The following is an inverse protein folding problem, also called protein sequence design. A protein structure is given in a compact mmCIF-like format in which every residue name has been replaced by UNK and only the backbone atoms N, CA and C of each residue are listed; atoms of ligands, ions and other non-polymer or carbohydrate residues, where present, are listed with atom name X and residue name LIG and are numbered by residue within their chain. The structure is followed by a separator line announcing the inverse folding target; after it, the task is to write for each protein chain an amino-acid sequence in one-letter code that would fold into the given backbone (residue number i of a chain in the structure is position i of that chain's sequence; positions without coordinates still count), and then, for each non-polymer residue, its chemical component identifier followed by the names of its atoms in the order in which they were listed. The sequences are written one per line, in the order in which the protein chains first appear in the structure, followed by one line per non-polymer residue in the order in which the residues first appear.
data_IF_323762067375
#
_entry.id   IF_323762067375
#
_cell.length_a   1.000
_cell.length_b   1.000
_cell.length_c   1.000
_cell.angle_alpha   90.00
_cell.angle_beta   90.00
_cell.angle_gamma   90.00
#
_symmetry.space_group_name_H-M   'P 1'
#
loop_
_entity.id
_entity.type
_entity.pdbx_description
1 polymer ?
#
# COMPACT_ATOMS: atom_id res chain seq x y z
N UNK A 1 57.43 -2.31 84.33
CA UNK A 1 57.15 -1.98 82.82
C UNK A 1 57.96 -2.22 81.53
N UNK A 2 57.27 -2.84 80.74
CA UNK A 2 58.16 -4.24 79.72
C UNK A 2 58.88 -3.68 78.72
N UNK A 3 60.15 -3.63 78.87
CA UNK A 3 60.90 -3.88 77.86
C UNK A 3 60.69 -4.61 76.38
N UNK A 4 60.29 -4.40 75.77
CA UNK A 4 60.15 -5.50 74.61
C UNK A 4 61.10 -5.18 73.32
N UNK A 5 62.02 -6.48 73.07
CA UNK A 5 63.02 -6.56 71.99
C UNK A 5 62.96 -6.57 70.83
N UNK A 6 63.40 -5.90 70.04
CA UNK A 6 63.25 -5.79 68.31
C UNK A 6 63.84 -6.88 68.16
N UNK A 7 63.21 -7.62 66.95
CA UNK A 7 63.89 -8.53 65.90
C UNK A 7 64.09 -8.24 64.83
N UNK A 8 65.14 -8.27 63.89
CA UNK A 8 65.72 -7.88 63.11
C UNK A 8 65.45 -8.72 62.06
N UNK A 9 64.71 -8.90 60.62
CA UNK A 9 64.70 -9.56 59.54
C UNK A 9 65.33 -9.07 58.42
N UNK A 10 66.65 -9.82 57.76
CA UNK A 10 67.34 -9.47 56.60
C UNK A 10 66.11 -9.38 55.03
N UNK A 11 65.90 -8.42 54.24
CA UNK A 11 65.30 -8.18 53.27
C UNK A 11 65.54 -9.29 52.02
N UNK A 12 64.90 -10.07 51.56
CA UNK A 12 65.99 -10.91 50.37
C UNK A 12 65.24 -10.09 48.94
N UNK A 13 66.14 -9.18 48.27
CA UNK A 13 66.06 -8.81 47.20
C UNK A 13 65.55 -9.46 45.47
N UNK A 14 64.19 -9.81 45.31
CA UNK A 14 64.25 -10.38 44.16
C UNK A 14 63.90 -9.53 42.57
N UNK A 15 64.76 -9.68 41.94
CA UNK A 15 65.22 -8.95 40.68
C UNK A 15 63.82 -9.61 39.62
N UNK A 16 62.98 -8.98 39.28
CA UNK A 16 61.80 -9.07 38.69
C UNK A 16 62.50 -8.39 37.08
N UNK A 17 62.53 -8.90 36.45
CA UNK A 17 62.60 -8.86 34.73
C UNK A 17 61.21 -8.48 34.52
N UNK A 18 61.25 -7.56 33.42
CA UNK A 18 60.03 -7.11 33.14
C UNK A 18 60.29 -8.11 31.34
N UNK A 19 59.08 -8.77 31.17
CA UNK A 19 58.86 -9.20 30.01
C UNK A 19 57.36 -8.65 29.14
N UNK A 20 58.52 -7.78 28.19
CA UNK A 20 57.70 -7.05 27.38
C UNK A 20 56.60 -7.71 26.35
N UNK A 21 55.62 -7.93 26.72
CA UNK A 21 54.69 -8.39 25.64
C UNK A 21 54.19 -7.31 24.98
N UNK A 22 54.26 -7.74 23.29
CA UNK A 22 53.53 -7.21 22.36
C UNK A 22 52.35 -6.55 22.19
N UNK A 23 52.23 -5.42 22.72
CA UNK A 23 50.85 -4.98 22.20
C UNK A 23 50.12 -4.92 20.96
N UNK A 24 48.67 -5.24 21.52
CA UNK A 24 47.78 -5.64 20.23
C UNK A 24 48.17 -4.81 19.35
N UNK A 25 48.23 -4.63 17.78
CA UNK A 25 48.36 -3.95 17.09
C UNK A 25 46.35 -3.74 16.49
N UNK A 26 45.97 -2.42 16.97
CA UNK A 26 44.64 -1.95 16.89
C UNK A 26 44.29 -2.43 15.23
N UNK A 27 43.06 -2.83 15.19
CA UNK A 27 42.74 -2.97 14.24
C UNK A 27 41.98 -1.29 12.99
N UNK A 28 42.84 -1.52 12.26
CA UNK A 28 42.31 -0.01 11.35
C UNK A 28 40.93 0.20 11.38
N UNK A 29 40.44 1.07 11.69
CA UNK A 29 38.84 1.12 11.41
C UNK A 29 38.93 1.26 9.87
N UNK A 30 38.15 0.75 9.45
CA UNK A 30 37.43 1.04 7.84
C UNK A 30 37.24 2.12 7.95
N UNK A 31 37.91 2.89 6.87
CA UNK A 31 37.15 4.25 7.13
C UNK A 31 35.83 5.08 6.23
N UNK A 32 35.09 5.45 6.60
CA UNK A 32 33.19 5.50 5.67
C UNK A 32 33.65 6.22 4.92
N UNK A 33 32.88 6.10 3.51
CA UNK A 33 32.87 6.32 2.25
C UNK A 33 31.56 7.78 2.42
N UNK A 34 30.69 7.48 3.10
CA UNK A 34 29.59 7.70 3.03
C UNK A 34 28.97 8.06 5.04
N UNK A 35 29.10 9.44 5.54
CA UNK A 35 28.31 9.02 6.75
C UNK A 35 26.74 9.88 6.39
N UNK A 36 25.97 9.33 7.31
CA UNK A 36 24.49 9.16 7.25
C UNK A 36 24.40 10.06 8.77
N UNK A 37 23.66 11.13 8.99
CA UNK A 37 23.78 11.60 10.44
C UNK A 37 25.24 10.62 11.40
N UNK A 38 24.93 10.03 12.08
CA UNK A 38 26.01 8.98 12.37
C UNK A 38 26.42 7.62 12.18
N UNK A 39 25.94 7.38 11.14
CA UNK A 39 25.64 5.99 11.01
C UNK A 39 26.80 6.15 9.61
N UNK A 40 27.42 5.07 9.59
CA UNK A 40 28.77 4.87 8.56
C UNK A 40 28.12 3.98 7.67
N UNK A 41 29.19 4.12 6.19
CA UNK A 41 28.33 3.85 5.15
C UNK A 41 29.84 3.21 4.07
N UNK A 42 30.22 2.41 4.30
CA UNK A 42 31.55 2.08 3.57
C UNK A 42 31.91 1.44 2.22
N UNK A 43 33.03 1.70 1.90
CA UNK A 43 32.91 0.93 0.02
C UNK A 43 32.74 -0.01 0.19
N UNK A 44 33.15 -1.32 1.03
CA UNK A 44 32.99 -2.43 0.80
C UNK A 44 31.31 -2.63 0.88
N UNK A 45 30.17 -1.88 1.86
CA UNK A 45 28.91 -2.15 1.70
C UNK A 45 28.21 -2.07 0.55
N UNK A 46 28.93 -0.71 -0.12
CA UNK A 46 28.31 0.06 -1.17
C UNK A 46 28.70 -1.46 -2.57
N UNK A 47 29.45 -1.62 -2.37
CA UNK A 47 29.91 -2.91 -3.21
C UNK A 47 29.46 -3.99 -3.43
N UNK A 48 29.20 -4.47 -1.89
CA UNK A 48 28.35 -5.63 -1.71
C UNK A 48 27.25 -5.47 -2.14
N UNK A 49 26.29 -4.22 -1.91
CA UNK A 49 25.10 -4.33 -2.34
C UNK A 49 24.90 -3.96 -3.89
N UNK A 50 25.66 -3.43 -4.40
CA UNK A 50 25.95 -3.32 -5.97
C UNK A 50 25.66 -4.27 -6.58
N UNK A 51 26.67 -5.96 -5.95
CA UNK A 51 26.65 -7.46 -6.64
C UNK A 51 25.19 -7.88 -6.39
N UNK A 52 24.55 -7.55 -5.12
CA UNK A 52 23.25 -7.85 -4.52
C UNK A 52 22.34 -7.28 -5.75
N UNK A 53 22.36 -5.72 -5.84
CA UNK A 53 21.21 -5.86 -6.60
C UNK A 53 21.54 -6.09 -8.27
N UNK A 54 22.78 -6.59 -8.82
CA UNK A 54 23.05 -6.85 -9.94
C UNK A 54 22.46 -8.41 -9.91
N UNK A 55 22.37 -9.38 -8.91
CA UNK A 55 22.37 -10.52 -9.04
C UNK A 55 20.56 -10.54 -8.82
N UNK A 56 19.95 -9.61 -8.28
CA UNK A 56 18.04 -9.50 -8.08
C UNK A 56 17.80 -8.47 -9.54
N UNK A 57 18.43 -8.54 -10.28
CA UNK A 57 18.07 -7.91 -11.50
C UNK A 57 17.81 -6.68 -12.22
N UNK A 58 18.65 -5.49 -11.04
CA UNK A 58 18.40 -4.50 -11.02
C UNK A 58 19.25 -3.63 -12.32
N UNK A 59 18.36 -2.69 -13.15
CA UNK A 59 18.74 -2.02 -14.43
C UNK A 59 19.86 -0.73 -13.86
N UNK A 60 20.53 -0.42 -14.80
CA UNK A 60 21.60 0.36 -15.00
C UNK A 60 22.36 0.59 -14.33
N UNK A 61 23.42 1.40 -13.09
CA UNK A 61 24.47 1.70 -12.88
C UNK A 61 24.22 1.41 -11.41
N UNK A 62 24.53 -0.16 -11.23
CA UNK A 62 24.44 -0.81 -9.93
C UNK A 62 25.13 0.05 -8.26
N UNK A 63 26.15 0.84 -8.29
CA UNK A 63 26.91 0.93 -7.79
C UNK A 63 26.10 2.33 -7.00
N UNK A 64 25.45 3.46 -7.90
CA UNK A 64 25.14 4.64 -8.15
C UNK A 64 23.69 4.10 -6.92
N UNK A 65 22.93 3.09 -8.09
CA UNK A 65 22.01 2.74 -7.19
C UNK A 65 22.28 2.01 -5.82
N UNK A 66 23.09 1.57 -5.40
CA UNK A 66 23.91 0.90 -3.88
C UNK A 66 23.86 2.06 -3.15
N UNK A 67 24.09 3.20 -3.83
CA UNK A 67 25.29 4.21 -2.77
C UNK A 67 23.38 4.95 -2.22
N UNK A 68 22.38 4.77 -3.02
CA UNK A 68 21.33 6.00 -3.02
C UNK A 68 20.85 4.77 -2.14
N UNK A 69 20.46 3.49 -2.21
CA UNK A 69 19.68 2.56 -1.23
C UNK A 69 20.34 2.55 0.13
N UNK A 70 21.31 2.64 0.42
CA UNK A 70 22.25 2.46 1.37
C UNK A 70 22.02 3.77 2.30
N UNK A 71 22.06 4.93 1.50
CA UNK A 71 21.36 6.07 2.58
C UNK A 71 20.20 6.10 3.07
N UNK A 72 19.67 5.71 2.27
CA UNK A 72 18.22 5.66 2.44
C UNK A 72 17.53 4.34 3.56
N UNK A 73 18.41 3.32 3.60
CA UNK A 73 18.48 2.50 4.92
C UNK A 73 19.03 2.70 6.10
N UNK A 74 19.99 4.03 6.36
CA UNK A 74 20.49 4.68 6.94
C UNK A 74 19.65 5.46 7.55
N UNK A 75 18.88 6.31 6.67
CA UNK A 75 18.03 7.76 7.09
C UNK A 75 16.67 6.42 7.97
N UNK A 76 16.12 5.38 7.63
CA UNK A 76 15.29 4.32 8.08
C UNK A 76 15.79 4.05 9.43
N UNK A 77 16.87 3.45 8.97
CA UNK A 77 17.13 2.85 10.79
C UNK A 77 17.31 3.59 11.63
N UNK A 78 18.09 5.27 11.62
CA UNK A 78 18.30 5.95 12.42
C UNK A 78 16.68 6.00 13.77
N UNK A 79 16.08 6.50 12.52
CA UNK A 79 14.08 6.66 12.53
C UNK A 79 14.14 5.42 13.24
N UNK A 80 13.91 4.20 12.94
CA UNK A 80 13.45 2.99 13.50
C UNK A 80 14.26 2.91 14.83
N UNK A 81 15.24 3.21 14.93
CA UNK A 81 16.15 2.99 16.11
C UNK A 81 15.73 4.10 17.25
N UNK A 82 15.59 5.09 16.75
CA UNK A 82 14.89 6.56 17.80
C UNK A 82 13.61 6.54 18.30
N UNK A 83 12.79 5.27 17.24
CA UNK A 83 11.10 4.83 18.09
C UNK A 83 11.18 4.11 18.85
N UNK A 84 12.54 2.88 18.94
CA UNK A 84 12.55 1.89 19.51
C UNK A 84 11.92 0.70 18.92
N UNK A 85 11.64 0.84 17.59
CA UNK A 85 11.18 -0.30 17.02
C UNK A 85 12.09 -1.53 16.67
N UNK A 86 12.02 -2.67 17.31
CA UNK A 86 12.53 -3.95 16.84
C UNK A 86 11.91 -4.68 16.14
N UNK A 87 12.76 -5.20 15.59
CA UNK A 87 12.42 -6.30 14.49
C UNK A 87 13.54 -7.55 15.14
N UNK A 88 12.17 -8.50 15.36
CA UNK A 88 12.87 -9.66 15.97
C UNK A 88 13.40 -10.85 15.51
N UNK A 89 14.41 -11.31 15.97
CA UNK A 89 15.01 -12.91 14.52
C UNK A 89 13.80 -13.67 14.52
N UNK A 90 12.88 -14.28 14.78
CA UNK A 90 12.10 -14.61 14.07
C UNK A 90 10.93 -13.93 12.98
N UNK A 91 11.40 -12.15 13.06
CA UNK A 91 10.35 -11.80 12.13
C UNK A 91 11.77 -11.79 10.82
N UNK A 92 13.20 -11.19 11.30
CA UNK A 92 13.83 -11.90 10.14
C UNK A 92 14.25 -13.10 9.60
N UNK A 93 14.13 -13.87 10.15
CA UNK A 93 14.02 -14.94 9.37
C UNK A 93 12.16 -15.21 8.53
N UNK A 94 11.70 -15.08 8.75
CA UNK A 94 10.33 -14.91 8.07
C UNK A 94 10.12 -14.17 6.82
N UNK A 95 11.43 -13.05 6.95
CA UNK A 95 10.94 -11.87 6.13
C UNK A 95 12.35 -12.47 4.77
N UNK A 96 13.08 -13.36 5.22
CA UNK A 96 13.84 -13.90 4.40
C UNK A 96 13.69 -14.93 3.77
N UNK A 97 12.67 -15.64 4.71
CA UNK A 97 11.41 -16.77 3.76
C UNK A 97 10.82 -16.31 2.72
N UNK A 98 10.07 -15.22 3.22
CA UNK A 98 8.99 -14.57 2.66
C UNK A 98 9.54 -14.04 0.91
N UNK A 99 11.03 -13.47 1.33
CA UNK A 99 12.11 -13.38 0.03
C UNK A 99 12.29 -13.98 -0.75
N UNK A 100 13.00 -15.57 -0.08
CA UNK A 100 13.26 -16.62 -0.99
C UNK A 100 12.06 -16.95 -1.58
N UNK A 101 10.83 -17.81 -0.69
CA UNK A 101 9.39 -18.18 -1.96
C UNK A 101 9.49 -16.82 -2.52
N UNK A 102 9.15 -16.02 -2.61
CA UNK A 102 9.28 -15.22 -4.37
C UNK A 102 10.12 -15.41 -4.78
N UNK A 103 11.10 -15.68 -4.91
CA UNK A 103 12.09 -16.42 -6.21
C UNK A 103 12.64 -18.10 -6.53
N UNK A 104 10.96 -18.79 -5.94
CA UNK A 104 11.05 -20.19 -5.30
C UNK A 104 12.08 -21.00 -5.20
N UNK A 105 12.93 -20.31 -4.28
CA UNK A 105 14.15 -20.76 -3.73
C UNK A 105 13.56 -20.80 -2.08
N UNK A 106 14.20 -21.72 -1.49
CA UNK A 106 14.42 -21.51 0.08
C UNK A 106 15.62 -21.03 1.03
N UNK A 107 15.46 -20.91 1.97
CA UNK A 107 16.77 -19.69 2.42
C UNK A 107 17.91 -20.32 1.89
N UNK A 108 18.38 -21.39 1.77
CA UNK A 108 19.42 -22.47 2.01
C UNK A 108 19.92 -22.01 0.72
N UNK A 109 19.38 -22.42 -0.62
CA UNK A 109 19.56 -21.96 -1.59
C UNK A 109 19.65 -20.64 -2.11
N UNK A 110 18.60 -19.50 -1.40
CA UNK A 110 19.54 -18.01 -1.79
C UNK A 110 20.44 -17.67 -1.32
N UNK A 111 20.98 -18.35 -0.05
CA UNK A 111 22.38 -18.09 0.90
C UNK A 111 22.90 -18.55 -0.42
N UNK A 112 23.13 -20.03 -1.02
CA UNK A 112 24.45 -20.18 -1.52
C UNK A 112 24.50 -19.68 -2.58
N UNK A 113 23.36 -19.58 -3.55
CA UNK A 113 23.49 -19.04 -4.76
C UNK A 113 23.91 -17.21 -4.58
N UNK A 114 23.89 -16.76 -3.38
CA UNK A 114 24.27 -15.35 -3.35
C UNK A 114 26.14 -15.50 -3.06
N UNK A 115 26.64 -16.66 -2.44
CA UNK A 115 27.70 -16.86 -2.04
C UNK A 115 29.01 -17.15 -3.00
N UNK A 116 27.73 -18.02 -3.94
CA UNK A 116 28.59 -18.10 -5.61
C UNK A 116 28.97 -17.12 -6.23
N UNK A 117 27.96 -16.12 -6.09
CA UNK A 117 28.80 -14.72 -6.41
C UNK A 117 29.69 -13.51 -6.25
N UNK A 118 30.06 -14.71 -4.86
CA UNK A 118 31.26 -13.16 -4.05
C UNK A 118 29.99 -12.23 -2.95
N UNK A 119 28.52 -12.29 -2.98
CA UNK A 119 28.05 -11.66 -2.24
C UNK A 119 28.10 -12.73 -0.38
N UNK A 120 28.31 -11.88 0.49
CA UNK A 120 27.84 -11.81 1.84
C UNK A 120 26.67 -12.02 2.22
N UNK A 121 26.27 -12.88 2.99
CA UNK A 121 25.05 -13.00 3.61
C UNK A 121 24.80 -11.97 4.34
N UNK A 122 25.67 -11.31 4.92
CA UNK A 122 25.35 -10.09 5.96
C UNK A 122 24.90 -9.28 4.94
N UNK A 123 25.18 -9.19 3.69
CA UNK A 123 24.32 -7.88 2.81
C UNK A 123 23.16 -8.23 2.50
N UNK A 124 22.38 -9.38 2.80
CA UNK A 124 20.87 -9.71 2.48
C UNK A 124 20.30 -9.75 3.41
N UNK A 125 20.94 -10.17 4.79
CA UNK A 125 20.60 -9.69 6.58
C UNK A 125 20.17 -8.27 6.32
N UNK A 126 21.48 -7.06 6.11
CA UNK A 126 21.44 -5.90 5.99
C UNK A 126 20.61 -5.48 4.89
N UNK A 127 19.86 -6.16 3.75
CA UNK A 127 19.02 -5.45 2.94
C UNK A 127 17.30 -5.91 3.41
N UNK A 128 17.02 -6.76 4.36
CA UNK A 128 15.52 -6.85 4.86
C UNK A 128 15.52 -6.53 6.04
N UNK A 129 16.58 -6.67 7.03
CA UNK A 129 16.19 -5.73 8.41
C UNK A 129 15.37 -3.87 8.47
N UNK A 130 15.96 -3.53 7.65
CA UNK A 130 15.82 -2.01 8.15
C UNK A 130 14.57 -1.95 7.00
N UNK A 131 13.87 -2.99 5.51
CA UNK A 131 12.91 -2.82 5.21
C UNK A 131 11.57 -3.71 5.98
N UNK A 132 12.12 -4.25 7.31
CA UNK A 132 11.19 -4.75 7.87
C UNK A 132 10.96 -3.57 9.01
N UNK A 133 11.68 -3.15 9.43
CA UNK A 133 11.54 -2.24 10.51
C UNK A 133 10.83 -0.93 9.85
N UNK A 134 10.79 -0.30 8.87
CA UNK A 134 10.59 0.10 8.02
C UNK A 134 8.97 -0.08 7.81
N UNK A 135 8.86 -1.17 7.18
CA UNK A 135 7.95 -1.67 7.50
C UNK A 135 6.59 -1.34 8.35
N UNK A 136 7.09 -2.08 9.36
CA UNK A 136 6.30 -1.88 11.14
C UNK A 136 6.24 -0.83 11.51
N UNK A 137 6.99 0.09 10.91
CA UNK A 137 7.17 1.66 11.77
C UNK A 137 6.05 2.26 10.62
N UNK A 138 5.82 2.05 9.78
CA UNK A 138 4.72 2.93 8.63
C UNK A 138 3.55 2.04 9.10
N UNK A 139 3.42 1.02 9.04
CA UNK A 139 1.89 0.57 9.28
C UNK A 139 1.66 0.79 10.80
N UNK A 140 2.23 0.91 11.73
CA UNK A 140 1.79 1.84 13.42
C UNK A 140 1.78 2.61 13.16
N UNK A 141 2.13 3.66 12.51
CA UNK A 141 1.99 5.13 12.50
C UNK A 141 0.77 5.45 11.47
N UNK A 142 0.49 5.26 10.30
CA UNK A 142 -0.20 5.84 9.11
C UNK A 142 -1.03 4.44 9.08
N UNK A 143 -1.59 3.19 9.18
CA UNK A 143 -2.97 2.06 9.10
C UNK A 143 -3.84 3.07 9.07
N UNK A 144 -3.91 3.87 10.34
CA UNK A 144 -5.17 4.32 9.88
C UNK A 144 -5.55 5.13 9.22
N UNK A 145 -4.86 6.12 9.58
CA UNK A 145 -4.79 7.23 7.47
C UNK A 145 -4.85 6.85 6.63
N UNK A 146 -3.98 5.52 6.30
CA UNK A 146 -4.51 4.39 4.70
C UNK A 146 -5.73 3.73 4.51
N UNK A 147 -6.60 4.10 5.55
CA UNK A 147 -7.71 3.00 5.12
C UNK A 147 -8.78 3.52 4.47
N UNK A 148 -9.02 3.47 3.43
CA UNK A 148 -10.14 3.92 2.51
C UNK A 148 -11.44 3.79 3.13
N UNK A 149 -12.51 4.68 2.87
CA UNK A 149 -13.48 4.79 2.94
C UNK A 149 -14.98 3.99 2.09
N UNK A 150 -15.74 3.76 2.57
CA UNK A 150 -16.92 2.93 1.68
C UNK A 150 -17.12 3.94 0.04
N UNK A 151 -16.87 5.25 0.63
CA UNK A 151 -17.20 6.41 -0.36
C UNK A 151 -16.35 6.02 -1.65
N UNK A 152 -14.76 5.93 -0.86
CA UNK A 152 -13.48 5.89 -1.81
C UNK A 152 -14.03 5.21 -2.82
N UNK A 153 -14.28 3.37 -2.33
CA UNK A 153 -14.37 2.44 -3.27
C UNK A 153 -15.71 2.63 -3.98
N UNK A 154 -17.03 3.28 -3.42
CA UNK A 154 -17.55 3.71 -4.58
C UNK A 154 -17.31 4.44 -6.12
N UNK A 155 -16.33 5.40 -5.21
CA UNK A 155 -15.66 6.35 -6.08
C UNK A 155 -15.09 5.83 -7.31
N UNK A 156 -14.38 4.81 -6.60
CA UNK A 156 -12.71 4.34 -7.47
C UNK A 156 -13.71 2.82 -8.36
N UNK A 157 -15.36 2.48 -7.74
CA UNK A 157 -15.92 1.57 -8.97
C UNK A 157 -16.24 2.19 -10.01
N UNK A 158 -17.10 3.46 -9.76
CA UNK A 158 -17.64 4.22 -10.32
C UNK A 158 -16.39 5.30 -11.24
N UNK A 159 -15.24 4.59 -11.08
CA UNK A 159 -13.89 5.46 -12.06
C UNK A 159 -13.48 4.29 -13.42
N UNK A 160 -13.56 3.19 -12.97
CA UNK A 160 -13.26 1.97 -13.08
C UNK A 160 -14.51 1.44 -13.90
N UNK A 161 -15.72 1.33 -14.03
CA UNK A 161 -16.44 1.29 -15.00
C UNK A 161 -16.91 2.06 -16.11
N UNK A 162 -16.25 3.28 -16.19
CA UNK A 162 -15.86 4.21 -17.56
C UNK A 162 -16.15 3.97 -19.11
N UNK A 163 -16.29 4.01 -19.79
CA UNK A 163 -16.56 3.12 -21.22
C UNK A 163 -15.67 3.91 -21.82
N UNK A 164 -14.58 4.81 -20.94
CA UNK A 164 -13.44 5.71 -21.88
C UNK A 164 -12.40 5.47 -21.13
N UNK A 165 -11.05 5.30 -21.76
CA UNK A 165 -9.68 5.51 -21.38
C UNK A 165 -9.31 6.79 -20.73
N UNK A 166 -9.20 8.05 -20.15
CA UNK A 166 -9.03 9.15 -20.29
C UNK A 166 -7.42 9.19 -19.97
N UNK A 167 -6.73 9.49 -20.67
CA UNK A 167 -5.46 9.84 -20.19
C UNK A 167 -5.29 11.39 -19.82
N UNK A 168 -4.37 12.37 -18.98
CA UNK A 168 -4.11 13.22 -18.92
C UNK A 168 -2.42 13.86 -18.99
N UNK A 169 -1.78 14.59 -19.28
CA UNK A 169 -1.08 15.06 -19.64
C UNK A 169 -0.91 16.37 -18.85
N UNK A 170 -0.34 16.65 -17.70
CA UNK A 170 -0.21 16.88 -16.75
C UNK A 170 0.67 17.84 -16.34
N UNK A 171 1.36 19.00 -15.59
CA UNK A 171 2.03 19.63 -15.20
C UNK A 171 2.21 20.04 -13.54
N UNK A 172 3.02 20.06 -12.87
CA UNK A 172 2.79 20.12 -11.41
C UNK A 172 3.50 21.05 -10.81
N UNK A 173 3.22 21.44 -9.88
CA UNK A 173 3.98 22.42 -8.60
C UNK A 173 3.61 21.65 -6.90
N UNK A 174 4.76 20.88 -6.43
CA UNK A 174 4.26 20.51 -5.24
C UNK A 174 5.12 21.62 -4.56
N UNK A 175 4.58 22.34 -3.63
CA UNK A 175 4.62 23.06 -2.46
C UNK A 175 5.14 22.75 -1.34
N UNK A 176 6.25 22.56 -0.59
CA UNK A 176 7.00 22.08 0.83
C UNK A 176 6.47 22.17 1.97
N UNK A 177 5.22 21.61 2.70
CA UNK A 177 4.84 21.85 3.90
C UNK A 177 5.74 22.27 5.01
N UNK A 178 7.04 21.53 4.75
CA UNK A 178 8.18 21.59 4.99
C UNK A 178 9.00 23.06 5.36
N UNK A 179 9.34 23.45 4.53
CA UNK A 179 9.78 25.20 4.28
C UNK A 179 8.73 26.05 4.68
N UNK A 180 7.41 25.88 4.19
CA UNK A 180 6.60 26.86 4.76
C UNK A 180 5.59 26.78 6.08
N UNK A 181 5.48 25.33 6.26
CA UNK A 181 4.28 25.02 7.22
C UNK A 181 2.67 24.94 6.41
N UNK A 182 2.30 24.03 7.51
CA UNK A 182 1.01 23.64 6.58
C UNK A 182 0.06 24.75 6.18
N UNK A 183 -0.18 25.81 7.20
CA UNK A 183 -1.34 26.71 7.32
C UNK A 183 -0.54 27.91 6.13
N UNK A 184 0.42 28.09 5.75
CA UNK A 184 1.54 29.13 4.66
C UNK A 184 1.44 28.22 3.65
N UNK A 185 1.57 26.95 3.79
CA UNK A 185 1.81 26.11 2.28
C UNK A 185 0.52 25.93 1.47
N UNK A 186 -0.82 25.88 2.84
CA UNK A 186 -1.94 26.26 1.94
C UNK A 186 -2.51 27.22 1.31
N UNK A 187 -2.13 28.17 2.11
CA UNK A 187 -2.50 29.47 1.73
C UNK A 187 -1.42 30.04 0.66
N UNK A 188 -0.25 29.70 0.12
CA UNK A 188 0.35 29.86 -0.73
C UNK A 188 0.02 29.37 -2.02
N UNK A 189 -0.29 27.79 -1.78
CA UNK A 189 -1.33 27.28 -2.76
C UNK A 189 -2.30 27.47 -3.59
N UNK A 190 -3.37 28.14 -2.27
CA UNK A 190 -4.70 28.75 -2.86
C UNK A 190 -4.28 29.99 -3.70
N UNK A 191 -2.86 30.49 -3.15
CA UNK A 191 -2.70 31.98 -4.13
C UNK A 191 -2.29 31.57 -5.71
N UNK A 192 -1.19 30.43 -5.30
CA UNK A 192 -1.05 30.18 -6.78
C UNK A 192 -1.97 29.75 -7.88
N UNK A 193 -2.54 28.79 -7.14
CA UNK A 193 -3.77 28.63 -8.16
C UNK A 193 -4.73 29.79 -8.66
N UNK A 194 -5.00 30.68 -7.93
CA UNK A 194 -5.97 31.70 -8.51
C UNK A 194 -5.27 32.42 -9.70
N UNK A 195 -3.67 32.63 -9.17
CA UNK A 195 -3.03 33.44 -10.04
C UNK A 195 -2.85 32.87 -11.51
N UNK A 196 -2.38 31.54 -11.20
CA UNK A 196 -1.66 30.68 -12.54
C UNK A 196 -3.07 30.76 -13.63
N UNK A 197 -4.16 30.43 -13.24
CA UNK A 197 -5.61 29.94 -13.49
C UNK A 197 -6.13 31.54 -13.64
N UNK A 198 -5.07 33.26 -13.48
CA UNK A 198 -5.23 34.05 -14.26
C UNK A 198 -4.38 34.78 -15.53
N UNK A 199 -3.71 33.44 -15.69
CA UNK A 199 -2.79 33.68 -17.25
C UNK A 199 -1.36 33.99 -16.33
N UNK A 200 -0.81 33.37 -14.98
CA UNK A 200 0.11 33.46 -14.31
C UNK A 200 1.05 32.41 -14.87
N UNK A 201 2.53 32.93 -15.35
CA UNK A 201 3.34 32.26 -15.58
C UNK A 201 3.83 30.92 -15.06
N UNK A 202 3.45 29.64 -15.36
CA UNK A 202 3.53 28.18 -14.52
C UNK A 202 4.95 27.93 -14.55
N UNK A 203 5.40 28.09 -15.55
CA UNK A 203 6.95 27.62 -15.43
C UNK A 203 8.04 28.28 -14.50
N UNK A 204 7.94 29.35 -14.18
CA UNK A 204 8.35 30.57 -13.31
C UNK A 204 7.96 30.08 -12.19
N UNK A 205 7.08 29.28 -11.97
CA UNK A 205 6.23 29.06 -10.28
C UNK A 205 6.76 28.20 -10.02
N UNK A 206 6.71 27.12 -10.84
CA UNK A 206 7.57 25.45 -10.60
C UNK A 206 9.02 25.43 -10.60
N UNK A 207 9.88 26.79 -10.71
CA UNK A 207 11.31 26.89 -10.95
C UNK A 207 11.21 27.86 -9.67
N UNK A 208 10.30 28.55 -9.19
CA UNK A 208 10.63 28.93 -7.68
C UNK A 208 10.13 28.14 -6.37
N UNK A 209 8.94 27.94 -6.40
CA UNK A 209 8.07 27.16 -5.39
C UNK A 209 8.06 25.66 -5.54
N UNK A 210 8.43 24.72 -6.35
CA UNK A 210 8.27 23.69 -6.41
C UNK A 210 9.45 22.90 -6.14
N UNK A 211 9.42 21.97 -5.58
CA UNK A 211 9.86 20.38 -4.52
C UNK A 211 10.02 19.14 -5.12
N UNK A 212 8.93 19.13 -6.21
CA UNK A 212 9.30 18.22 -7.13
C UNK A 212 10.11 17.67 -7.38
N UNK A 213 10.54 16.21 -8.11
CA UNK A 213 11.57 15.98 -9.00
C UNK A 213 11.31 16.33 -10.35
N UNK A 214 10.19 16.56 -10.67
CA UNK A 214 9.72 17.24 -11.70
C UNK A 214 10.05 18.39 -12.21
N UNK A 215 10.27 19.23 -11.31
CA UNK A 215 10.53 20.68 -11.02
C UNK A 215 12.17 20.79 -12.33
N UNK A 216 12.98 20.06 -12.24
CA UNK A 216 14.40 19.86 -13.66
C UNK A 216 13.40 20.00 -15.05
N UNK A 217 12.45 19.19 -15.12
CA UNK A 217 11.93 19.74 -16.54
C UNK A 217 10.76 20.81 -16.41
N UNK A 218 10.51 21.45 -15.68
CA UNK A 218 9.61 22.29 -15.99
C UNK A 218 8.29 21.98 -15.03
N UNK A 219 8.33 20.71 -14.41
CA UNK A 219 7.55 19.92 -13.63
C UNK A 219 6.35 19.52 -14.59
N UNK A 220 6.99 19.08 -16.00
CA UNK A 220 5.99 18.34 -16.95
C UNK A 220 5.90 16.69 -16.46
N UNK A 221 5.18 15.96 -16.57
CA UNK A 221 5.22 14.41 -16.43
C UNK A 221 3.75 14.21 -17.70
N UNK A 222 4.57 12.67 -17.95
CA UNK A 222 4.17 12.43 -19.39
C UNK A 222 2.95 12.14 -19.17
N UNK A 223 2.41 10.94 -20.24
CA UNK A 223 0.48 10.78 -19.88
C UNK A 223 0.10 9.84 -18.96
N UNK A 224 -0.95 10.34 -17.96
CA UNK A 224 -1.13 9.25 -16.82
C UNK A 224 -2.14 9.30 -17.26
N UNK A 225 -2.76 7.46 -17.07
CA UNK A 225 -4.08 6.97 -17.28
C UNK A 225 -4.91 7.81 -15.98
N UNK A 226 -6.13 8.54 -16.30
CA UNK A 226 -6.82 8.60 -15.05
C UNK A 226 -6.99 7.45 -14.28
N UNK A 227 -7.01 6.42 -14.58
CA UNK A 227 -7.30 5.15 -13.67
C UNK A 227 -6.12 4.40 -12.98
N UNK A 228 -4.89 5.56 -13.02
CA UNK A 228 -3.64 4.96 -12.10
C UNK A 228 -3.49 6.21 -11.13
N UNK A 229 -4.70 7.40 -11.19
CA UNK A 229 -4.78 8.54 -10.34
C UNK A 229 -5.60 7.56 -8.84
N UNK A 230 -5.41 8.19 -8.01
CA UNK A 230 -6.44 8.15 -6.66
C UNK A 230 -7.63 9.27 -7.37
N UNK A 231 -9.09 8.03 -7.07
CA UNK A 231 -10.06 8.29 -7.64
C UNK A 231 -10.43 9.92 -6.79
N UNK A 232 -10.74 10.72 -6.08
CA UNK A 232 -10.74 11.92 -5.27
C UNK A 232 -9.95 12.89 -6.50
N UNK A 233 -8.77 12.37 -6.52
CA UNK A 233 -7.50 13.18 -7.48
C UNK A 233 -7.98 12.99 -8.98
N UNK A 234 -8.50 12.39 -9.71
CA UNK A 234 -8.54 11.76 -10.57
C UNK A 234 -10.32 12.66 -11.63
N UNK A 235 -11.12 12.52 -10.31
CA UNK A 235 -12.01 13.59 -10.74
C UNK A 235 -11.91 15.01 -10.68
N UNK A 236 -10.94 15.33 -9.95
CA UNK A 236 -10.64 16.79 -9.78
C UNK A 236 -9.79 17.45 -10.86
N UNK A 237 -9.18 16.57 -11.27
CA UNK A 237 -8.07 16.92 -12.86
C UNK A 237 -8.91 16.66 -14.02
N UNK A 238 -9.23 15.32 -14.01
CA UNK A 238 -10.47 15.12 -15.09
C UNK A 238 -11.63 16.54 -15.34
N UNK A 239 -12.10 17.09 -14.28
CA UNK A 239 -13.13 18.32 -14.29
C UNK A 239 -12.94 19.79 -14.84
N UNK A 240 -11.17 19.78 -15.38
CA UNK A 240 -10.21 21.00 -15.83
C UNK A 240 -10.75 20.73 -17.15
N UNK A 241 -10.47 22.25 -17.77
CA UNK A 241 -9.97 21.99 -19.09
C UNK A 241 -8.82 22.03 -19.66
N UNK A 242 -8.27 21.98 -20.83
CA UNK A 242 -7.16 22.28 -21.08
C UNK A 242 -6.46 23.82 -20.75
N UNK A 243 -5.28 23.80 -20.14
CA UNK A 243 -4.98 25.24 -19.48
C UNK A 243 -5.16 25.27 -18.59
N UNK A 244 -6.28 24.77 -17.79
CA UNK A 244 -6.58 25.15 -16.72
C UNK A 244 -6.09 24.47 -15.52
N UNK A 245 -6.33 24.93 -14.50
CA UNK A 245 -4.94 24.58 -13.10
C UNK A 245 -6.10 24.16 -11.75
N UNK A 246 -5.37 23.12 -11.36
CA UNK A 246 -6.23 22.42 -10.45
C UNK A 246 -6.42 23.47 -8.77
N UNK A 247 -7.48 23.12 -7.87
CA UNK A 247 -7.37 24.08 -6.74
C UNK A 247 -6.04 22.79 -6.13
N UNK A 248 -5.54 23.64 -4.75
CA UNK A 248 -4.51 23.02 -4.24
C UNK A 248 -4.67 21.55 -3.90
N UNK A 249 -4.08 20.52 -3.85
CA UNK A 249 -4.29 19.14 -3.87
C UNK A 249 -3.39 18.63 -2.34
N UNK A 250 -3.64 18.46 -1.37
CA UNK A 250 -2.87 17.76 -0.33
C UNK A 250 -2.41 16.44 -0.87
N UNK A 251 -1.22 16.53 -1.12
CA UNK A 251 -0.89 15.23 -1.61
C UNK A 251 0.89 15.09 -1.11
N UNK A 252 0.96 14.37 -0.47
CA UNK A 252 2.54 13.98 -0.22
C UNK A 252 2.87 14.76 1.16
N UNK A 253 4.61 15.28 1.26
CA UNK A 253 4.45 16.38 2.05
C UNK A 253 4.23 17.49 1.81
N UNK A 254 3.10 17.47 0.79
CA UNK A 254 3.18 19.55 0.01
C UNK A 254 1.63 19.30 -0.30
N UNK A 255 2.08 20.56 -1.35
CA UNK A 255 0.60 20.69 -2.03
C UNK A 255 0.72 21.26 -3.03
N UNK A 256 0.22 19.95 -3.87
CA UNK A 256 0.47 19.87 -5.52
C UNK A 256 -0.50 20.51 -6.09
N UNK A 257 0.04 21.63 -6.89
CA UNK A 257 -0.87 22.16 -8.30
C UNK A 257 -0.78 21.85 -9.61
N UNK A 258 -1.24 21.34 -10.20
CA UNK A 258 -1.80 20.80 -11.14
C UNK A 258 -2.20 21.59 -12.57
N UNK A 259 -1.37 21.91 -13.81
CA UNK A 259 -2.05 22.88 -14.35
C UNK A 259 -2.56 21.18 -15.83
N UNK A 260 -3.63 21.03 -16.28
CA UNK A 260 -3.58 20.17 -17.35
C UNK A 260 -3.95 20.96 -18.66
N UNK A 261 -2.43 20.34 -19.55
CA UNK A 261 -1.51 20.70 -20.74
C UNK A 261 -2.58 19.99 -21.84
N UNK A 262 -2.97 18.80 -21.65
CA UNK A 262 -3.95 17.83 -22.96
C UNK A 262 -4.84 17.05 -21.94
N UNK A 263 -6.19 16.35 -23.04
CA UNK A 263 -6.44 15.40 -22.22
C UNK A 263 -7.08 14.50 -23.76
N UNK A 264 -6.64 13.45 -23.65
CA UNK A 264 -7.06 12.10 -24.17
C UNK A 264 -8.01 11.33 -23.84
N UNK A 265 -9.39 11.05 -24.52
CA UNK A 265 -10.53 10.54 -24.46
C UNK A 265 -10.29 9.15 -25.36
N UNK A 266 -9.90 8.28 -24.94
CA UNK A 266 -10.92 6.95 -26.10
C UNK A 266 -11.42 6.17 -25.87
N UNK A 267 -12.25 5.56 -26.42
CA UNK A 267 -13.40 4.86 -26.20
C UNK A 267 -12.84 3.28 -26.24
N UNK A 268 -13.42 2.63 -24.75
CA UNK A 268 -12.83 0.85 -24.32
C UNK A 268 -13.41 0.92 -25.56
N UNK A 269 -13.17 -0.83 -26.12
CA UNK A 269 -14.27 -1.55 -26.77
C UNK A 269 -15.14 -1.78 -25.36
N UNK A 270 -16.24 -1.66 -26.19
CA UNK A 270 -17.41 -2.10 -25.02
C UNK A 270 -17.54 -3.75 -25.52
N UNK A 271 -16.87 -4.29 -24.32
CA UNK A 271 -17.13 -5.79 -24.33
C UNK A 271 -18.69 -6.16 -25.09
N UNK A 272 -18.94 -6.97 -25.46
CA UNK A 272 -20.05 -6.93 -26.69
C UNK A 272 -20.90 -7.53 -25.62
N UNK A 273 -22.26 -6.21 -25.58
CA UNK A 273 -23.49 -6.77 -25.34
C UNK A 273 -23.72 -7.50 -24.14
N UNK A 274 -23.57 -7.67 -23.11
CA UNK A 274 -23.92 -8.14 -22.19
C UNK A 274 -25.01 -6.81 -21.41
N UNK A 275 -26.37 -7.88 -22.29
CA UNK A 275 -27.36 -6.75 -21.27
C UNK A 275 -27.55 -7.12 -20.14
N UNK A 276 -27.95 -6.43 -19.02
CA UNK A 276 -27.36 -6.12 -17.69
C UNK A 276 -27.76 -7.76 -16.96
N UNK A 277 -27.64 -8.13 -16.12
CA UNK A 277 -27.77 -9.66 -16.11
C UNK A 277 -27.70 -9.50 -14.54
N UNK A 278 -28.46 -10.74 -13.87
CA UNK A 278 -28.40 -10.81 -12.40
C UNK A 278 -28.29 -12.68 -12.74
N UNK A 279 -27.76 -13.08 -11.58
CA UNK A 279 -28.08 -14.45 -10.47
C UNK A 279 -28.46 -13.92 -9.28
N UNK A 280 -29.45 -14.96 -9.33
CA UNK A 280 -29.72 -15.25 -7.79
C UNK A 280 -30.46 -16.75 -7.34
N UNK A 281 -30.79 -16.62 -6.08
CA UNK A 281 -31.57 -18.15 -5.54
C UNK A 281 -32.55 -17.63 -5.50
N UNK A 282 -33.80 -18.79 -5.54
CA UNK A 282 -34.87 -18.93 -5.19
C UNK A 282 -34.92 -19.70 -4.22
N UNK A 283 -35.03 -19.97 -3.06
CA UNK A 283 -35.83 -20.98 -2.13
C UNK A 283 -36.94 -21.05 -1.76
N UNK A 284 -37.91 -22.13 -1.97
CA UNK A 284 -39.00 -22.18 -2.09
C UNK A 284 -39.71 -22.80 -0.90
N UNK A 285 -40.56 -22.64 0.29
CA UNK A 285 -40.77 -23.27 0.70
C UNK A 285 -42.32 -23.72 0.24
N UNK A 286 -42.36 -24.72 -0.03
CA UNK A 286 -44.09 -24.80 -1.08
C UNK A 286 -45.28 -24.68 -0.18
N UNK A 287 -46.14 -23.60 -0.07
CA UNK A 287 -47.56 -23.19 0.41
C UNK A 287 -48.48 -23.24 -0.54
N UNK A 288 -49.92 -23.94 -0.51
CA UNK A 288 -50.85 -23.65 -0.99
C UNK A 288 -51.58 -21.93 -0.93
N UNK A 289 -52.09 -21.35 -2.07
CA UNK A 289 -52.00 -19.94 -1.53
C UNK A 289 -53.43 -19.27 -0.49
N UNK A 290 -54.16 -20.42 -0.21
CA UNK A 290 -55.05 -20.85 0.61
C UNK A 290 -54.45 -21.09 2.10
N UNK A 291 -53.45 -21.69 2.47
CA UNK A 291 -52.41 -21.90 3.80
C UNK A 291 -52.56 -21.40 4.47
N UNK A 292 -53.29 -21.88 6.15
CA UNK A 292 -53.65 -21.36 7.28
C UNK A 292 -52.63 -20.06 7.85
N UNK A 293 -52.26 -18.85 8.25
CA UNK A 293 -51.38 -18.28 9.12
C UNK A 293 -50.27 -18.41 9.76
N UNK A 294 -50.66 -19.64 10.22
CA UNK A 294 -49.57 -20.59 10.95
C UNK A 294 -48.85 -21.26 10.45
N UNK A 295 -48.76 -21.84 9.09
CA UNK A 295 -48.02 -22.57 8.20
C UNK A 295 -47.24 -21.59 7.32
N UNK A 296 -47.60 -20.69 6.61
CA UNK A 296 -47.30 -19.12 6.93
C UNK A 296 -46.17 -18.68 7.75
N UNK A 297 -46.71 -18.19 8.76
CA UNK A 297 -45.57 -18.32 9.85
C UNK A 297 -44.44 -18.93 9.95
N UNK A 298 -44.44 -20.46 10.30
CA UNK A 298 -43.52 -21.25 10.17
C UNK A 298 -43.10 -21.28 9.12
N UNK A 299 -42.82 -21.19 7.82
CA UNK A 299 -42.31 -20.92 6.59
C UNK A 299 -41.86 -19.66 6.29
N UNK A 300 -42.41 -18.49 7.30
CA UNK A 300 -41.46 -17.30 7.06
C UNK A 300 -40.13 -17.61 8.38
N UNK A 301 -40.38 -18.36 9.14
CA UNK A 301 -39.52 -18.53 10.41
C UNK A 301 -38.54 -19.36 9.50
N UNK A 302 -38.46 -20.35 9.08
CA UNK A 302 -37.75 -20.76 8.39
C UNK A 302 -36.89 -20.22 7.71
N UNK A 303 -37.62 -19.41 6.16
CA UNK A 303 -36.32 -18.70 5.72
C UNK A 303 -35.64 -17.52 6.32
N UNK A 304 -36.08 -17.00 7.74
CA UNK A 304 -35.69 -16.30 8.36
C UNK A 304 -34.23 -16.85 9.46
N UNK A 305 -34.28 -17.96 9.86
CA UNK A 305 -33.48 -18.91 10.53
C UNK A 305 -32.42 -19.06 9.44
N UNK A 306 -32.80 -19.66 8.19
CA UNK A 306 -31.80 -19.57 6.70
C UNK A 306 -30.89 -18.50 6.33
N UNK A 307 -31.78 -17.31 6.18
CA UNK A 307 -30.91 -15.88 6.17
C UNK A 307 -30.38 -15.15 7.05
N UNK A 308 -30.15 -16.00 8.79
CA UNK A 308 -29.57 -15.46 9.83
C UNK A 308 -28.30 -16.27 9.42
N UNK A 309 -28.00 -17.38 9.09
CA UNK A 309 -26.85 -18.47 8.80
C UNK A 309 -26.20 -18.15 7.42
N UNK A 310 -26.81 -17.73 6.70
CA UNK A 310 -26.16 -17.53 5.26
C UNK A 310 -25.40 -16.43 4.81
N UNK A 311 -24.23 -16.44 4.76
CA UNK A 311 -23.39 -14.67 4.04
C UNK A 311 -23.35 -15.09 2.67
N UNK A 312 -22.66 -15.61 2.12
CA UNK A 312 -22.44 -15.80 0.64
C UNK A 312 -23.52 -16.68 -0.11
N UNK A 313 -23.83 -16.35 -1.37
CA UNK A 313 -24.39 -17.09 -2.18
C UNK A 313 -23.99 -18.91 -2.42
N UNK A 314 -22.39 -18.43 -2.63
CA UNK A 314 -21.78 -20.13 -2.45
C UNK A 314 -22.00 -21.24 -1.15
N UNK A 315 -22.60 -20.16 0.11
CA UNK A 315 -23.66 -21.30 1.28
C UNK A 315 -24.13 -21.88 1.14
N UNK A 316 -25.41 -21.90 -0.19
CA UNK A 316 -26.52 -22.14 -0.13
C UNK A 316 -26.07 -23.63 -1.59
N UNK A 317 -24.89 -23.13 -2.31
CA UNK A 317 -24.36 -24.23 -3.15
C UNK A 317 -24.57 -25.96 -2.55
N UNK A 318 -23.99 -25.95 -1.17
CA UNK A 318 -24.10 -27.26 -0.51
C UNK A 318 -25.36 -28.01 0.31
N UNK A 319 -25.95 -27.06 0.24
CA UNK A 319 -27.29 -26.89 0.71
C UNK A 319 -28.70 -27.59 -0.18
N UNK A 320 -28.40 -27.53 -1.30
CA UNK A 320 -29.09 -27.79 -2.64
C UNK A 320 -30.59 -29.04 -2.19
N UNK A 321 -29.76 -30.16 -2.03
CA UNK A 321 -30.98 -30.87 -1.71
C UNK A 321 -32.07 -30.58 -0.50
N UNK A 322 -32.06 -29.81 0.34
CA UNK A 322 -32.91 -29.33 1.57
C UNK A 322 -33.69 -28.24 1.02
N UNK A 323 -33.68 -27.34 -0.27
CA UNK A 323 -34.58 -26.10 -0.05
C UNK A 323 -35.92 -26.12 -0.71
N UNK A 324 -36.61 -27.35 -0.81
CA UNK A 324 -37.59 -27.67 -1.41
C UNK A 324 -37.99 -27.83 -2.65
N UNK A 325 -38.88 -28.43 -3.45
CA UNK A 325 -38.96 -28.64 -4.93
C UNK A 325 -39.07 -27.13 -5.71
N UNK A 326 -38.32 -26.81 -6.48
CA UNK A 326 -38.10 -25.39 -7.39
C UNK A 326 -37.14 -24.72 -7.14
N UNK A 327 -36.18 -25.02 -5.96
CA UNK A 327 -35.40 -23.80 -5.34
C UNK A 327 -34.62 -24.33 -6.43
N UNK A 328 -33.30 -23.36 -6.38
CA UNK A 328 -32.06 -23.15 -7.01
C UNK A 328 -31.87 -21.77 -7.51
N UNK A 329 -30.47 -22.18 -8.05
CA UNK A 329 -29.66 -20.66 -8.73
C UNK A 329 -30.14 -20.68 -10.12
N UNK A 330 -30.49 -19.41 -10.75
CA UNK A 330 -31.04 -18.98 -11.99
C UNK A 330 -29.62 -18.94 -12.50
N UNK A 331 -29.12 -19.05 -13.71
CA UNK A 331 -28.51 -18.98 -14.74
C UNK A 331 -28.21 -17.36 -14.88
N UNK A 332 -27.25 -16.69 -15.30
CA UNK A 332 -27.44 -15.35 -15.82
C UNK A 332 -28.36 -14.66 -16.47
N UNK A 333 -29.80 -14.00 -15.80
CA UNK A 333 -30.54 -13.66 -16.32
C UNK A 333 -30.86 -11.84 -16.87
N UNK A 334 -31.08 -11.59 -18.01
CA UNK A 334 -30.92 -10.20 -18.30
C UNK A 334 -32.23 -9.63 -17.60
N UNK A 335 -31.91 -8.61 -16.94
CA UNK A 335 -32.92 -8.24 -15.65
C UNK A 335 -34.25 -7.35 -16.58
N UNK A 336 -34.30 -7.15 -17.82
CA UNK A 336 -34.92 -7.12 -18.81
C UNK A 336 -36.31 -8.19 -19.05
N UNK A 337 -35.77 -9.69 -18.91
CA UNK A 337 -36.40 -10.47 -18.60
C UNK A 337 -36.73 -11.35 -17.57
N UNK A 338 -36.93 -10.29 -16.34
CA UNK A 338 -37.15 -10.80 -14.92
C UNK A 338 -38.66 -10.56 -14.55
N UNK A 339 -38.96 -12.03 -14.63
CA UNK A 339 -40.64 -11.80 -14.16
C UNK A 339 -40.92 -10.44 -13.43
N UNK A 340 -42.30 -9.88 -12.86
CA UNK A 340 -42.56 -8.39 -12.28
C UNK A 340 -42.31 -8.83 -10.75
N UNK A 341 -42.66 -10.33 -9.97
CA UNK A 341 -42.38 -10.67 -8.65
C UNK A 341 -41.08 -10.35 -8.56
N UNK A 342 -40.18 -10.66 -9.06
CA UNK A 342 -38.31 -10.55 -9.02
C UNK A 342 -37.99 -9.48 -9.84
N UNK A 343 -37.81 -8.63 -10.02
CA UNK A 343 -38.00 -7.74 -11.01
C UNK A 343 -37.79 -6.40 -9.86
N UNK A 344 -39.18 -6.21 -9.81
CA UNK A 344 -39.39 -5.23 -8.37
C UNK A 344 -38.51 -5.27 -6.69
N UNK A 345 -38.56 -6.73 -6.09
CA UNK A 345 -37.42 -6.55 -5.38
C UNK A 345 -36.09 -6.56 -5.82
N UNK A 346 -35.74 -7.22 -6.45
CA UNK A 346 -34.33 -7.46 -7.22
C UNK A 346 -33.70 -5.72 -7.29
N UNK A 347 -34.42 -5.25 -8.12
CA UNK A 347 -34.02 -3.54 -8.43
C UNK A 347 -33.87 -2.75 -7.22
N UNK A 348 -33.56 -2.95 -5.92
CA UNK A 348 -33.31 -2.95 -4.64
C UNK A 348 -32.56 -3.19 -3.92
N UNK A 349 -32.03 -4.29 -4.15
CA UNK A 349 -31.33 -5.53 -3.68
C UNK A 349 -29.70 -5.50 -4.23
N UNK A 350 -29.10 -5.35 -3.35
CA UNK A 350 -27.81 -5.22 -3.71
C UNK A 350 -27.13 -6.90 -3.61
N UNK A 351 -26.05 -7.55 -4.08
CA UNK A 351 -25.39 -8.33 -4.49
C UNK A 351 -24.99 -8.49 -2.63
N UNK A 352 -25.63 -10.23 -2.37
CA UNK A 352 -25.80 -10.75 -0.77
C UNK A 352 -27.03 -10.34 -0.41
N UNK A 353 -27.81 -9.72 -0.69
CA UNK A 353 -28.76 -8.96 0.07
C UNK A 353 -30.18 -10.37 -0.04
N UNK A 354 -31.03 -10.39 1.17
CA UNK A 354 -32.03 -11.10 0.84
C UNK A 354 -33.60 -10.98 1.57
N UNK A 355 -34.00 -11.16 0.75
CA UNK A 355 -35.93 -10.91 0.93
C UNK A 355 -36.60 -12.18 0.55
N UNK A 356 -37.64 -12.03 1.82
CA UNK A 356 -39.01 -13.19 1.97
C UNK A 356 -40.18 -12.84 1.24
N UNK A 357 -40.13 -13.86 0.16
CA UNK A 357 -41.70 -12.82 -0.27
C UNK A 357 -42.50 -13.67 -0.21
N UNK A 358 -43.86 -14.28 -0.25
CA UNK A 358 -44.76 -14.46 -0.38
C UNK A 358 -45.55 -14.54 -1.96
N UNK A 359 -45.69 -15.48 -2.38
CA UNK A 359 -46.38 -15.67 -4.33
C UNK A 359 -46.82 -16.82 -4.55
N UNK A 360 -47.33 -17.16 -5.13
CA UNK A 360 -48.35 -18.80 -5.44
C UNK A 360 -47.87 -20.12 -5.29
N UNK A 361 -46.83 -19.82 -5.23
CA UNK A 361 -45.39 -21.47 -4.77
C UNK A 361 -45.20 -21.60 -3.53
N UNK A 362 -45.48 -20.36 -2.41
CA UNK A 362 -45.41 -20.71 -1.28
C UNK A 362 -44.73 -19.11 -0.51
N UNK A 363 -43.41 -19.31 0.08
CA UNK A 363 -42.75 -18.55 0.71
C UNK A 363 -41.30 -18.59 0.10
N UNK A 364 -41.07 -17.94 -0.59
CA UNK A 364 -39.79 -17.76 -0.86
C UNK A 364 -38.96 -16.53 -0.62
N UNK A 365 -37.59 -17.22 -0.05
CA UNK A 365 -36.81 -16.52 0.56
C UNK A 365 -35.60 -16.52 -0.99
N UNK A 366 -36.08 -14.90 -1.44
CA UNK A 366 -34.96 -14.58 -2.93
C UNK A 366 -33.53 -14.10 -2.35
N UNK A 367 -32.64 -14.04 -2.72
CA UNK A 367 -30.96 -13.59 -2.41
C UNK A 367 -30.46 -13.39 -3.97
N UNK A 368 -30.09 -12.21 -4.04
CA UNK A 368 -29.66 -11.62 -5.31
C UNK A 368 -28.04 -12.12 -5.18
N UNK A 369 -27.32 -12.62 -6.17
CA UNK A 369 -26.14 -13.20 -5.86
C UNK A 369 -25.00 -12.10 -6.37
N UNK A 370 -24.96 -11.75 -7.94
CA UNK A 370 -24.70 -11.15 -8.97
C UNK A 370 -25.70 -10.21 -9.62
N UNK A 371 -24.84 -8.92 -9.63
CA UNK A 371 -25.46 -8.32 -10.86
C UNK A 371 -24.32 -7.60 -11.67
N UNK A 372 -24.45 -8.24 -13.40
CA UNK A 372 -23.35 -7.51 -14.26
C UNK A 372 -22.88 -6.37 -14.04
N UNK A 373 -22.03 -5.69 -14.09
CA UNK A 373 -21.19 -4.47 -13.72
C UNK A 373 -21.18 -4.33 -12.52
N UNK A 374 -21.63 -5.14 -11.77
CA UNK A 374 -21.73 -4.60 -10.28
C UNK A 374 -20.32 -5.09 -9.76
N UNK A 375 -19.41 -4.93 -8.68
CA UNK A 375 -18.43 -5.46 -8.45
C UNK A 375 -18.43 -6.47 -7.16
N UNK A 376 -17.96 -7.35 -6.98
CA UNK A 376 -18.40 -8.44 -6.36
C UNK A 376 -17.95 -8.10 -4.79
N UNK A 377 -18.58 -8.50 -3.60
CA UNK A 377 -17.58 -8.37 -2.19
C UNK A 377 -16.09 -8.85 -2.49
N UNK A 378 -15.69 -9.68 -2.75
CA UNK A 378 -14.33 -10.18 -3.41
C UNK A 378 -13.53 -8.86 -4.01
N UNK A 379 -14.27 -8.27 -5.09
CA UNK A 379 -13.34 -7.17 -5.91
C UNK A 379 -13.56 -6.38 -5.26
N UNK A 380 -14.49 -5.56 -4.71
CA UNK A 380 -13.92 -4.84 -3.36
C UNK A 380 -13.37 -4.60 -2.14
N UNK A 381 -13.51 -5.97 -1.94
CA UNK A 381 -12.35 -6.39 -1.00
C UNK A 381 -10.52 -6.12 -1.52
N UNK A 382 -10.62 -6.61 -2.85
CA UNK A 382 -9.25 -6.37 -3.62
C UNK A 382 -9.22 -5.25 -3.69
N UNK A 383 -10.02 -4.17 -3.71
CA UNK A 383 -9.84 -2.77 -4.37
C UNK A 383 -9.61 -1.97 -3.66
N UNK A 384 -10.52 -2.12 -1.65
CA UNK A 384 -10.01 -1.81 -0.72
C UNK A 384 -8.50 -1.91 -0.50
N UNK A 385 -8.03 -3.27 -0.08
CA UNK A 385 -6.72 -3.33 0.08
C UNK A 385 -5.65 -2.39 -1.63
N UNK A 386 -6.42 -2.71 -2.37
CA UNK A 386 -5.49 -1.47 -3.57
C UNK A 386 -5.17 -0.57 -3.13
N UNK A 387 -6.11 0.14 -2.69
CA UNK A 387 -6.05 1.78 -2.15
C UNK A 387 -5.50 1.79 -0.88
N UNK A 388 -6.11 1.58 0.34
CA UNK A 388 -4.89 1.08 1.65
C UNK A 388 -3.22 0.97 1.13
N UNK A 389 -2.73 -0.02 0.24
CA UNK A 389 -1.31 -0.16 -0.02
C UNK A 389 -0.77 1.03 -0.72
N UNK A 390 -1.98 1.65 -1.62
CA UNK A 390 -1.17 2.92 -2.37
C UNK A 390 -1.34 3.98 -1.56
N UNK A 391 -2.19 4.33 -0.75
CA UNK A 391 -2.12 5.63 0.13
C UNK A 391 -1.24 4.91 0.87
N UNK A 392 -0.76 3.93 1.60
CA UNK A 392 0.17 3.62 2.93
C UNK A 392 1.41 3.74 2.11
N UNK A 393 1.89 3.10 1.11
CA UNK A 393 2.84 3.59 0.44
C UNK A 393 3.14 4.84 -0.09
N UNK A 394 2.38 6.25 -0.37
CA UNK A 394 2.53 7.66 -0.16
C UNK A 394 2.92 8.32 0.64
N UNK A 395 2.04 7.65 2.16
CA UNK A 395 2.26 8.55 3.76
C UNK A 395 3.98 8.18 3.81
N UNK A 396 4.44 6.44 3.31
CA UNK A 396 5.93 6.07 3.14
C UNK A 396 6.99 7.03 2.69
N UNK A 397 6.83 7.08 1.90
CA UNK A 397 7.42 7.79 0.55
C UNK A 397 7.63 8.94 1.04
N UNK A 398 6.24 9.78 1.38
CA UNK A 398 6.54 10.72 1.94
C UNK A 398 7.54 11.14 3.35
N UNK A 399 6.85 10.46 4.09
CA UNK A 399 7.61 10.30 5.46
C UNK A 399 9.21 10.11 5.55
N UNK A 400 9.84 9.20 4.10
CA UNK A 400 11.03 8.70 3.64
C UNK A 400 11.70 10.25 3.27
N UNK A 401 11.10 11.04 2.43
CA UNK A 401 11.74 12.39 2.24
C UNK A 401 11.94 13.41 3.29
N UNK A 402 11.04 13.79 4.03
CA UNK A 402 10.92 14.31 5.45
C UNK A 402 12.21 14.13 6.03
N UNK A 403 12.13 12.60 6.28
CA UNK A 403 13.56 12.42 6.90
C UNK A 403 15.15 12.37 6.31
N UNK A 404 14.94 12.01 4.99
CA UNK A 404 16.14 12.71 4.66
C UNK A 404 16.38 14.16 4.45
N UNK A 405 15.20 15.13 4.02
CA UNK A 405 15.37 16.63 3.77
C UNK A 405 16.09 17.26 5.56
N UNK A 406 15.96 16.01 6.53
CA UNK A 406 16.58 16.80 7.76
C UNK A 406 17.56 15.86 8.13
N UNK A 407 18.22 14.41 6.83
CA UNK A 407 19.18 14.29 7.44
C UNK A 407 20.56 14.85 6.97
N UNK A 408 21.78 14.56 7.69
CA UNK A 408 23.73 14.97 7.77
C UNK A 408 24.04 13.96 6.82
N UNK A 409 24.02 14.29 5.03
CA UNK A 409 24.61 13.32 4.30
C UNK A 409 26.37 14.03 4.40
N UNK A 410 27.40 13.02 4.53
CA UNK A 410 28.78 13.46 4.03
C UNK A 410 29.21 12.73 3.26
N UNK A 411 29.88 12.77 1.89
CA UNK A 411 30.81 11.92 1.51
C UNK A 411 32.07 12.58 2.04
N UNK A 412 33.25 11.32 1.83
CA UNK A 412 34.66 11.43 2.38
C UNK A 412 35.36 11.24 1.34
#
# INVERSE_FOLDING_TARGET
MTFLIRLILPSLLVAATPLIAPAPRAQEAVAPAIMVNDLPITDYEIDQRALLLEALGAPGNGRALAETQLIDDRIRRHEIDRLEIEVTAEELDAGLREFAERRQLDVGQLLAALDERGIAEETMLAFVEPSLGWRKLVQGRFAGQARPTDQDIETALAFASRQTDERLLLQEIAISIEEYGPEEAARLGAELSRSLNRGGNFDAAVARYSRAPSARNGGRLDWVSAGDLPPPIAIQLLALMPGEVSAPIPLGQGISIFRLRDIEIRERPAPEQSADTVVYYELIQPLAADAPDAAVLEARALARDIRQRTRLCTDLDGQLPDFGAGSGRSAPTPIASLPPRLAQPIANMAPGDMEILRDDRGVVLLMLCERSGEATPEEREALRNQLFNQRLSALAQNYLEDLRGDAVIVEK
#
